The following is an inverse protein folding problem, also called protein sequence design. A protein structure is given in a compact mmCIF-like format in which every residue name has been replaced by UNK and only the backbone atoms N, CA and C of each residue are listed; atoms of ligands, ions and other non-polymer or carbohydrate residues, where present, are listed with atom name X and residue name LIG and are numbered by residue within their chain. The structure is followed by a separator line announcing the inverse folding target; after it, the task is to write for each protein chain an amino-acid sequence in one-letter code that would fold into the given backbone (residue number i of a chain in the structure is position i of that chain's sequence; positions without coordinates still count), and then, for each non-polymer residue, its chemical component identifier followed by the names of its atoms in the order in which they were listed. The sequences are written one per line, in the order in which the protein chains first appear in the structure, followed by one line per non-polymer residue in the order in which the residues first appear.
data_IF_679319553364
#
_entry.id   IF_679319553364
#
_cell.length_a   1.000
_cell.length_b   1.000
_cell.length_c   1.000
_cell.angle_alpha   90.00
_cell.angle_beta   90.00
_cell.angle_gamma   90.00
#
_symmetry.space_group_name_H-M   'P 1'
#
loop_
_entity.id
_entity.type
_entity.pdbx_description
1 polymer ?
#
# COMPACT_ATOMS: atom_id res chain seq x y z
N UNK A 1 4.81 -0.67 40.31
CA UNK A 1 5.86 0.23 40.39
C UNK A 1 6.83 0.74 39.08
N UNK A 2 6.76 1.50 38.31
CA UNK A 2 6.23 2.95 38.46
C UNK A 2 5.53 2.93 36.94
N UNK A 3 4.39 4.21 36.93
CA UNK A 3 3.54 4.00 35.66
C UNK A 3 4.56 5.76 35.02
N UNK A 4 5.45 5.15 33.99
CA UNK A 4 5.79 6.25 33.26
C UNK A 4 5.00 7.54 32.82
N UNK A 5 4.54 8.48 33.38
CA UNK A 5 4.53 9.51 33.33
C UNK A 5 4.11 9.84 31.69
N UNK A 6 3.28 9.28 30.76
CA UNK A 6 2.54 10.32 29.45
C UNK A 6 3.22 11.38 29.53
N UNK A 7 4.15 11.79 28.76
CA UNK A 7 4.06 13.00 27.76
C UNK A 7 3.30 13.67 26.76
N UNK A 8 2.11 14.11 26.73
CA UNK A 8 2.19 14.53 25.50
C UNK A 8 2.67 15.25 24.42
N UNK A 9 3.00 14.52 23.57
CA UNK A 9 4.40 15.18 22.08
C UNK A 9 3.53 16.58 21.89
N UNK A 10 4.65 17.46 22.43
CA UNK A 10 4.48 18.97 22.01
C UNK A 10 3.77 19.38 20.45
N UNK A 11 2.78 20.07 20.84
CA UNK A 11 1.91 20.53 19.42
C UNK A 11 2.95 21.59 18.60
N UNK A 12 2.73 20.70 17.72
CA UNK A 12 2.89 21.02 16.41
C UNK A 12 1.74 21.40 15.85
N UNK A 13 0.69 22.17 15.92
CA UNK A 13 -0.69 21.99 15.03
C UNK A 13 -0.78 21.97 13.39
N UNK A 14 0.25 20.96 13.02
CA UNK A 14 -0.23 20.58 11.09
C UNK A 14 -1.22 19.46 11.83
N UNK A 15 -2.22 19.65 10.63
CA UNK A 15 -2.87 18.32 10.99
C UNK A 15 -2.12 17.26 10.51
N UNK A 16 -2.35 16.23 10.88
CA UNK A 16 -2.23 14.88 10.83
C UNK A 16 -2.34 14.23 9.68
N UNK A 17 -0.91 14.28 8.88
CA UNK A 17 -0.66 13.82 7.33
C UNK A 17 -0.72 12.61 7.28
N UNK A 18 -1.29 11.70 7.06
CA UNK A 18 -0.60 10.29 6.77
C UNK A 18 -0.48 9.67 5.42
N UNK A 19 -0.08 8.82 4.84
CA UNK A 19 0.43 8.65 3.05
C UNK A 19 0.63 7.12 3.40
N UNK A 20 0.24 6.29 2.43
CA UNK A 20 0.78 5.10 2.01
C UNK A 20 1.16 5.24 0.82
N UNK A 21 2.37 4.86 0.33
CA UNK A 21 2.89 5.26 -0.95
C UNK A 21 3.20 3.56 -1.70
N UNK A 22 2.62 3.06 -2.73
CA UNK A 22 3.26 1.72 -3.12
C UNK A 22 3.40 1.62 -4.96
N UNK A 23 4.77 0.78 -4.96
CA UNK A 23 4.39 0.70 -6.85
C UNK A 23 4.46 -0.76 -6.79
N UNK A 24 3.34 -0.82 -7.73
CA UNK A 24 3.22 -2.40 -8.64
C UNK A 24 3.87 -2.53 -9.90
N UNK A 25 4.76 -3.59 -9.69
CA UNK A 25 5.67 -4.17 -11.04
C UNK A 25 5.03 -5.15 -11.60
N UNK A 26 5.14 -5.29 -13.00
CA UNK A 26 5.21 -6.66 -13.62
C UNK A 26 5.46 -6.24 -14.70
N UNK A 27 6.14 -7.54 -15.34
CA UNK A 27 6.83 -8.14 -16.65
C UNK A 27 5.33 -7.67 -17.90
N UNK A 28 4.07 -8.32 -17.38
CA UNK A 28 3.12 -7.70 -18.96
C UNK A 28 3.63 -6.87 -19.43
N UNK A 29 3.08 -6.87 -20.81
CA UNK A 29 3.35 -5.92 -21.74
C UNK A 29 2.13 -5.05 -21.15
N UNK A 30 2.15 -3.82 -20.45
CA UNK A 30 1.04 -2.68 -20.32
C UNK A 30 1.18 -1.58 -20.90
N UNK A 31 0.53 -0.97 -21.98
CA UNK A 31 0.38 0.57 -22.39
C UNK A 31 0.18 0.93 -21.33
N UNK A 32 0.16 2.68 -21.67
CA UNK A 32 -0.27 3.46 -20.10
C UNK A 32 -0.97 3.83 -19.84
N UNK A 33 -1.95 2.79 -20.73
CA UNK A 33 -3.64 3.32 -20.03
C UNK A 33 -3.96 1.71 -19.13
N UNK A 34 -4.08 0.94 -19.62
CA UNK A 34 -3.49 -0.80 -18.85
C UNK A 34 -2.63 -0.37 -17.32
N UNK A 35 -1.56 0.24 -17.27
CA UNK A 35 -0.48 0.70 -16.49
C UNK A 35 -1.55 1.47 -15.16
N UNK A 36 -1.79 2.53 -15.83
CA UNK A 36 -2.95 3.55 -15.30
C UNK A 36 -4.25 2.63 -14.51
N UNK A 37 -4.42 2.06 -14.94
CA UNK A 37 -5.64 1.00 -14.56
C UNK A 37 -4.89 0.12 -13.60
N UNK A 38 -3.75 -0.34 -13.62
CA UNK A 38 -3.89 -1.39 -12.86
C UNK A 38 -3.13 -0.26 -11.36
N UNK A 39 -2.81 0.81 -11.73
CA UNK A 39 -2.60 1.88 -10.57
C UNK A 39 -3.62 2.03 -9.69
N UNK A 40 -4.85 2.12 -10.63
CA UNK A 40 -6.38 2.20 -9.53
C UNK A 40 -6.78 1.23 -9.30
N UNK A 41 -6.80 -0.04 -9.56
CA UNK A 41 -7.08 -1.21 -9.27
C UNK A 41 -6.15 -1.54 -8.33
N UNK A 42 -5.40 -1.27 -7.89
CA UNK A 42 -4.21 -1.60 -6.97
C UNK A 42 -4.68 -0.35 -5.55
N UNK A 43 -5.22 0.54 -5.81
CA UNK A 43 -6.26 1.41 -4.48
C UNK A 43 -7.09 0.16 -3.92
N UNK A 44 -7.80 -0.91 -4.15
CA UNK A 44 -8.63 -1.52 -3.94
C UNK A 44 -8.00 -2.56 -2.89
N UNK A 45 -6.75 -2.59 -3.17
CA UNK A 45 -5.71 -3.23 -2.43
C UNK A 45 -5.51 -2.89 -0.73
N UNK A 46 -5.57 -1.38 -0.90
CA UNK A 46 -5.16 -0.81 -0.53
C UNK A 46 -6.12 -0.52 1.00
N UNK A 47 -7.88 -0.33 0.24
CA UNK A 47 -8.85 -0.20 0.75
C UNK A 47 -9.05 -1.34 2.04
N UNK A 48 -8.45 -2.64 1.32
CA UNK A 48 -8.64 -4.29 2.31
C UNK A 48 -7.68 -4.18 3.44
N UNK A 49 -6.70 -4.13 3.17
CA UNK A 49 -5.79 -4.05 4.20
C UNK A 49 -5.79 -2.58 5.43
N UNK A 50 -6.41 -1.85 5.10
CA UNK A 50 -6.49 -0.18 5.89
C UNK A 50 -8.00 0.65 5.76
N UNK A 51 -7.72 0.69 6.96
CA UNK A 51 -9.50 0.88 7.17
C UNK A 51 -9.86 2.37 8.10
N UNK A 52 -9.85 3.09 8.13
CA UNK A 52 -10.18 4.27 6.46
C UNK A 52 -8.80 4.50 5.93
N UNK A 53 -9.09 4.67 4.64
CA UNK A 53 -8.30 5.24 3.85
C UNK A 53 -8.72 6.17 2.73
N UNK A 54 -8.01 7.38 1.96
CA UNK A 54 -8.03 8.02 0.66
C UNK A 54 -8.60 9.26 1.25
N UNK A 55 -8.71 9.43 2.76
CA UNK A 55 -9.24 10.95 3.32
C UNK A 55 -8.60 11.82 3.14
N UNK A 56 -8.47 13.39 3.52
CA UNK A 56 -8.30 14.07 3.13
C UNK A 56 -7.02 14.73 3.44
N UNK A 57 -6.82 14.07 4.58
CA UNK A 57 -5.35 13.66 5.10
C UNK A 57 -4.13 13.00 4.46
N UNK A 58 -5.11 12.11 3.75
CA UNK A 58 -4.31 10.72 3.28
C UNK A 58 -3.69 11.11 1.97
N UNK A 59 -1.84 10.69 1.74
CA UNK A 59 -1.36 11.07 0.26
C UNK A 59 -1.34 10.23 -0.64
N UNK A 60 -2.24 9.34 -0.48
CA UNK A 60 -2.13 7.79 -0.90
C UNK A 60 -1.85 8.13 -2.56
N UNK A 61 -0.58 7.36 -3.10
CA UNK A 61 -0.53 7.41 -4.43
C UNK A 61 -0.05 5.71 -4.77
N UNK A 62 -0.28 4.84 -5.93
CA UNK A 62 -0.14 4.17 -6.37
C UNK A 62 0.85 4.16 -7.60
N UNK A 63 2.07 4.16 -7.96
CA UNK A 63 2.40 3.73 -9.11
C UNK A 63 2.40 2.35 -10.15
N UNK A 64 2.15 1.98 -11.24
CA UNK A 64 2.71 1.20 -12.01
C UNK A 64 3.85 0.94 -12.80
N UNK A 65 4.79 0.00 -13.06
CA UNK A 65 6.19 -0.39 -13.32
C UNK A 65 5.77 -1.41 -14.30
N UNK A 66 5.76 -1.90 -16.22
CA UNK A 66 5.67 -2.56 -16.50
C UNK A 66 6.80 -2.63 -17.63
N UNK A 67 8.02 -3.59 -17.26
CA UNK A 67 8.82 -4.06 -17.74
C UNK A 67 8.71 -4.38 -19.38
N UNK A 68 7.17 -5.12 -19.93
CA UNK A 68 6.93 -5.95 -21.18
C UNK A 68 7.63 -6.65 -21.83
N UNK A 69 8.36 -7.81 -20.93
CA UNK A 69 8.91 -8.71 -21.16
C UNK A 69 8.04 -10.19 -21.87
N UNK A 70 6.84 -10.11 -21.68
CA UNK A 70 5.33 -10.46 -21.35
C UNK A 70 4.74 -10.30 -22.50
N UNK A 71 3.96 -10.14 -23.58
CA UNK A 71 3.33 -10.49 -24.52
C UNK A 71 1.59 -10.68 -24.21
N UNK A 72 0.59 -10.52 -23.76
CA UNK A 72 -0.75 -10.43 -23.86
C UNK A 72 -1.21 -11.84 -25.07
N UNK A 73 -2.10 -12.50 -24.84
CA UNK A 73 -2.95 -13.59 -26.03
C UNK A 73 -3.27 -12.35 -27.14
N UNK A 74 -3.06 -12.87 -28.45
CA UNK A 74 -3.40 -12.18 -29.42
C UNK A 74 -5.39 -12.28 -29.67
N UNK A 75 -5.46 -13.36 -29.43
CA UNK A 75 -7.04 -13.69 -29.11
C UNK A 75 -7.85 -12.46 -28.02
N UNK A 76 -9.05 -12.16 -28.40
CA UNK A 76 -9.31 -10.67 -27.76
C UNK A 76 -10.34 -11.33 -26.24
N UNK A 77 -10.31 -12.69 -26.30
CA UNK A 77 -10.86 -13.45 -25.21
C UNK A 77 -10.32 -13.45 -23.92
N UNK A 78 -9.10 -14.01 -24.37
CA UNK A 78 -7.68 -14.50 -23.67
C UNK A 78 -6.95 -13.45 -23.33
N UNK A 79 -7.48 -12.25 -24.23
CA UNK A 79 -6.31 -11.32 -23.23
C UNK A 79 -7.59 -10.58 -22.66
N UNK A 80 -8.47 -10.46 -22.55
CA UNK A 80 -9.17 -9.81 -21.82
C UNK A 80 -9.06 -10.77 -20.04
N UNK A 81 -9.41 -11.89 -20.53
CA UNK A 81 -8.80 -12.88 -19.18
C UNK A 81 -7.45 -12.41 -18.55
N UNK A 82 -6.53 -12.31 -19.39
CA UNK A 82 -5.26 -11.94 -18.66
C UNK A 82 -5.31 -10.66 -18.25
N UNK A 83 -4.97 -9.93 -19.12
CA UNK A 83 -5.15 -8.56 -18.49
C UNK A 83 -5.90 -8.48 -16.61
N UNK A 84 -7.56 -8.47 -17.29
CA UNK A 84 -7.63 -8.87 -15.65
C UNK A 84 -7.03 -9.27 -14.17
N UNK A 85 -6.57 -10.51 -15.01
CA UNK A 85 -6.00 -11.54 -13.81
C UNK A 85 -4.67 -10.66 -13.10
N UNK A 86 -3.93 -9.61 -14.17
CA UNK A 86 -2.96 -8.67 -13.73
C UNK A 86 -3.56 -7.84 -12.93
N UNK A 87 -4.86 -7.30 -13.31
CA UNK A 87 -5.38 -6.32 -12.52
C UNK A 87 -5.65 -6.41 -11.10
N UNK A 88 -6.46 -7.53 -11.11
CA UNK A 88 -6.56 -8.64 -9.69
C UNK A 88 -5.56 -8.41 -9.18
N UNK A 89 -4.23 -9.09 -9.66
CA UNK A 89 -3.57 -9.97 -8.56
C UNK A 89 -2.55 -8.33 -8.34
N UNK A 90 -2.92 -7.37 -8.57
CA UNK A 90 -2.36 -5.82 -7.97
C UNK A 90 -2.64 -6.06 -7.58
N UNK A 91 -4.28 -5.60 -6.81
CA UNK A 91 -4.92 -5.11 -5.66
C UNK A 91 -4.38 -6.32 -4.53
N UNK A 92 -4.78 -7.60 -4.85
CA UNK A 92 -4.26 -8.65 -3.82
C UNK A 92 -2.58 -8.12 -3.45
N UNK A 93 -1.53 -8.28 -3.98
CA UNK A 93 -0.30 -7.84 -3.53
C UNK A 93 0.26 -6.47 -2.77
N UNK A 94 -0.77 -6.01 -3.20
CA UNK A 94 -0.42 -4.23 -2.48
C UNK A 94 -1.65 -4.51 -0.87
N UNK A 95 -2.65 -5.47 -1.13
CA UNK A 95 -2.85 -5.80 0.46
C UNK A 95 -1.87 -6.56 1.24
N UNK A 96 -1.22 -7.45 0.73
CA UNK A 96 -0.36 -8.21 1.12
C UNK A 96 0.62 -7.98 1.46
N UNK A 97 1.48 -6.80 0.57
CA UNK A 97 2.38 -5.71 1.14
C UNK A 97 2.56 -5.14 2.19
N UNK A 98 0.99 -4.41 2.47
CA UNK A 98 0.95 -3.70 3.61
C UNK A 98 1.05 -4.23 4.75
N UNK A 99 0.25 -5.43 5.03
CA UNK A 99 0.50 -7.08 5.71
C UNK A 99 1.65 -6.94 6.22
N UNK A 100 2.54 -7.45 5.11
CA UNK A 100 4.02 -7.86 5.42
C UNK A 100 4.84 -6.51 5.72
N UNK A 101 4.28 -4.81 5.76
CA UNK A 101 5.06 -4.42 6.27
C UNK A 101 4.68 -3.63 7.69
N UNK A 102 3.88 -4.29 8.09
CA UNK A 102 3.25 -4.21 9.69
C UNK A 102 4.22 -4.82 10.25
N UNK A 103 4.01 -6.32 9.38
CA UNK A 103 4.37 -7.43 10.67
C UNK A 103 6.09 -7.41 10.66
N UNK A 104 6.73 -6.51 9.35
CA UNK A 104 8.38 -6.86 9.39
C UNK A 104 8.64 -5.03 10.05
N UNK A 105 7.73 -4.91 11.04
CA UNK A 105 7.81 -3.43 11.44
C UNK A 105 8.60 -3.76 13.23
N UNK A 106 9.22 -2.93 13.62
CA UNK A 106 9.83 -2.55 14.95
C UNK A 106 9.35 -1.67 16.16
N UNK A 107 9.48 -1.44 16.98
CA UNK A 107 8.89 -0.36 17.90
C UNK A 107 9.73 0.81 17.58
N UNK A 108 9.63 1.64 17.83
CA UNK A 108 10.51 2.48 18.12
C UNK A 108 10.15 4.05 19.07
N UNK A 109 11.28 4.39 20.18
CA UNK A 109 10.83 5.23 21.11
C UNK A 109 12.07 6.00 20.91
N UNK A 110 11.59 7.26 20.79
CA UNK A 110 12.69 8.67 20.69
C UNK A 110 11.39 9.81 20.97
N UNK A 111 12.13 11.19 20.79
CA UNK A 111 11.58 12.34 20.63
C UNK A 111 10.02 13.20 19.99
N UNK A 112 10.34 11.88 18.61
CA UNK A 112 9.20 12.09 18.19
C UNK A 112 7.69 10.85 18.59
N UNK A 113 8.47 10.26 19.42
CA UNK A 113 7.30 9.60 20.40
C UNK A 113 7.31 8.34 20.46
N UNK A 114 6.08 7.29 21.03
CA UNK A 114 6.79 6.01 21.35
C UNK A 114 5.79 5.70 20.32
N UNK A 115 6.40 4.49 19.54
CA UNK A 115 5.42 3.68 18.36
C UNK A 115 5.83 2.41 18.12
N UNK A 116 4.82 1.96 18.82
CA UNK A 116 4.98 0.57 18.89
C UNK A 116 4.74 -0.48 17.28
N UNK A 117 5.21 -1.40 17.49
CA UNK A 117 4.70 -2.62 17.06
C UNK A 117 3.81 -3.48 16.47
N UNK A 118 3.01 -4.39 15.45
CA UNK A 118 2.27 -5.22 15.85
C UNK A 118 2.42 -6.75 16.69
N UNK A 119 3.89 -6.75 16.44
CA UNK A 119 4.37 -7.89 17.01
C UNK A 119 4.74 -7.51 18.26
N UNK A 120 5.00 -6.72 18.83
CA UNK A 120 5.40 -6.45 20.04
C UNK A 120 4.07 -6.60 20.93
N UNK A 121 2.73 -6.12 20.73
CA UNK A 121 1.85 -5.74 20.32
C UNK A 121 0.69 -7.33 20.81
N UNK A 122 1.09 -7.79 19.98
CA UNK A 122 -0.14 -9.06 19.57
C UNK A 122 0.76 -10.64 19.28
N UNK A 123 2.36 -10.60 19.22
CA UNK A 123 2.76 -11.67 18.38
C UNK A 123 3.67 -12.43 19.28
#
# INVERSE_FOLDING_TARGET
AAAAARRPAGQASRPALNTTLAVVATDAALDRARAQKLAGTSHDGLARAVRPVHLLNDGDTVFTLATGERAFSEDPRSELVEVNAVLAAGADVVTRAVVKAVLAAHTVDGPGGHFPSYRDLYG
#
